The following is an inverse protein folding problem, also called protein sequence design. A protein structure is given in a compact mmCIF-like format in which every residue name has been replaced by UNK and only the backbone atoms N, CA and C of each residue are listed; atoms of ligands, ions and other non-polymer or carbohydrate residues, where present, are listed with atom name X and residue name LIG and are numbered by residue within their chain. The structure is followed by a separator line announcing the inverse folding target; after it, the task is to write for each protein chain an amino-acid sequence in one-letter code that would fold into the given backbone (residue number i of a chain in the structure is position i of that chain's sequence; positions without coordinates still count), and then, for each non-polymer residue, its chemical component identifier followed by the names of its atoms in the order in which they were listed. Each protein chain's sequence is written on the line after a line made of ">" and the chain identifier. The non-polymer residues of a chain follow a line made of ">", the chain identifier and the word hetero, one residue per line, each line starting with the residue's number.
data_IF_085060727462
#
_entry.id   IF_085060727462
#
_cell.length_a   1.000
_cell.length_b   1.000
_cell.length_c   1.000
_cell.angle_alpha   90.00
_cell.angle_beta   90.00
_cell.angle_gamma   90.00
#
_symmetry.space_group_name_H-M   'P 1'
#
loop_
_entity.id
_entity.type
_entity.pdbx_description
1 polymer ?
#
# COMPACT_ATOMS: atom_id res chain seq x y z
N UNK A 1 15.78 13.76 -9.04
CA UNK A 1 14.34 13.91 -9.14
C UNK A 1 14.24 12.99 -7.54
N UNK A 2 12.55 13.46 -7.18
CA UNK A 2 12.07 12.75 -5.73
C UNK A 2 11.29 11.94 -6.14
N UNK A 3 11.17 10.95 -5.46
CA UNK A 3 9.72 10.19 -5.67
C UNK A 3 9.00 10.76 -4.88
N UNK A 4 7.57 11.08 -4.98
CA UNK A 4 6.20 11.96 -4.92
C UNK A 4 5.35 11.15 -5.28
N UNK A 5 4.36 11.50 -4.05
CA UNK A 5 2.96 11.28 -4.11
C UNK A 5 2.09 12.13 -4.16
N UNK A 6 1.05 11.56 -4.44
CA UNK A 6 -0.36 12.79 -4.74
C UNK A 6 -1.63 12.03 -4.55
N UNK A 7 -2.94 12.90 -3.83
CA UNK A 7 -3.66 12.18 -3.32
C UNK A 7 -4.11 11.83 -4.70
N UNK A 8 -5.36 10.44 -4.48
CA UNK A 8 -6.15 9.83 -5.31
C UNK A 8 -7.37 11.00 -5.51
N UNK A 9 -7.77 11.26 -6.68
CA UNK A 9 -9.09 11.70 -6.74
C UNK A 9 -10.51 10.77 -6.62
N UNK A 10 -10.13 9.18 -6.38
CA UNK A 10 -11.37 8.08 -6.26
C UNK A 10 -10.75 7.26 -5.59
N UNK A 11 -11.13 7.15 -4.33
CA UNK A 11 -10.73 5.89 -3.28
C UNK A 11 -10.35 4.71 -3.82
N UNK A 12 -11.40 4.39 -4.50
CA UNK A 12 -11.73 3.19 -5.07
C UNK A 12 -11.16 2.82 -6.58
N UNK A 13 -9.94 4.03 -6.85
CA UNK A 13 -9.10 3.85 -8.00
C UNK A 13 -7.72 4.20 -7.76
N UNK A 14 -6.91 4.10 -6.38
CA UNK A 14 -5.95 4.74 -6.34
C UNK A 14 -4.40 4.10 -7.07
N UNK A 15 -4.23 4.89 -8.15
CA UNK A 15 -2.96 4.67 -8.75
C UNK A 15 -1.63 4.62 -8.21
N UNK A 16 -0.79 4.39 -8.97
CA UNK A 16 0.43 4.13 -8.53
C UNK A 16 0.69 5.49 -8.07
N UNK A 17 1.29 5.80 -7.19
CA UNK A 17 2.09 6.46 -6.56
C UNK A 17 0.86 7.66 -5.52
N UNK A 18 -0.14 7.02 -5.83
CA UNK A 18 -1.56 7.84 -4.87
C UNK A 18 -1.65 7.29 -3.54
N UNK A 19 -2.11 8.24 -2.70
CA UNK A 19 -3.08 7.79 -1.61
C UNK A 19 -3.96 8.35 -1.67
N UNK A 20 -4.69 7.65 -0.19
CA UNK A 20 -6.14 7.90 -0.29
C UNK A 20 -7.08 7.59 1.08
N UNK A 21 -7.47 8.00 2.20
CA UNK A 21 -8.28 7.59 3.19
C UNK A 21 -9.85 7.44 3.04
N UNK A 22 -10.16 6.00 3.28
CA UNK A 22 -11.76 6.30 3.32
C UNK A 22 -12.57 5.21 4.04
N UNK A 23 -13.47 4.79 4.03
CA UNK A 23 -14.63 3.42 4.58
C UNK A 23 -13.71 2.54 4.30
N UNK A 24 -13.80 2.41 2.59
CA UNK A 24 -12.83 1.19 1.87
C UNK A 24 -12.11 2.21 0.76
N UNK A 25 -11.19 0.87 0.52
CA UNK A 25 -10.26 1.90 -0.37
C UNK A 25 -9.30 0.72 -1.43
N UNK A 26 -9.35 0.99 -2.44
CA UNK A 26 -9.29 0.20 -4.01
C UNK A 26 -7.82 1.20 -4.42
N UNK A 27 -6.74 -0.08 -4.80
CA UNK A 27 -6.14 0.59 -5.76
C UNK A 27 -6.50 0.28 -7.23
N UNK A 28 -5.86 0.58 -8.13
CA UNK A 28 -5.54 0.49 -9.50
C UNK A 28 -4.94 -0.85 -9.91
N UNK A 29 -5.19 -1.66 -11.12
CA UNK A 29 -4.48 -3.14 -10.80
C UNK A 29 -2.63 -2.87 -10.85
N UNK A 30 -2.25 -3.67 -10.54
CA UNK A 30 -0.53 -4.08 -10.03
C UNK A 30 -0.64 -5.02 -10.85
N UNK A 31 0.86 -4.76 -11.31
CA UNK A 31 1.79 -5.31 -12.54
C UNK A 31 2.97 -5.79 -11.92
N UNK A 32 3.55 -4.73 -10.94
CA UNK A 32 4.69 -5.14 -10.10
C UNK A 32 4.52 -4.62 -8.75
N UNK A 33 3.43 -3.93 -8.54
CA UNK A 33 3.16 -3.01 -7.33
C UNK A 33 2.96 -3.48 -6.13
N UNK A 34 2.93 -2.87 -4.82
CA UNK A 34 2.32 -3.56 -3.68
C UNK A 34 2.00 -2.29 -2.84
N UNK A 35 0.76 -2.54 -2.56
CA UNK A 35 -0.22 -1.65 -1.48
C UNK A 35 -0.16 -1.70 -0.02
N UNK A 36 0.34 -0.48 0.18
CA UNK A 36 0.15 -0.32 1.75
C UNK A 36 -1.02 0.11 2.56
N UNK A 37 -1.68 -0.63 2.93
CA UNK A 37 -2.89 -0.64 3.70
C UNK A 37 -2.76 -0.61 5.48
N UNK A 38 -3.46 0.71 5.71
CA UNK A 38 -3.16 0.74 7.26
C UNK A 38 -4.86 1.32 7.73
N UNK A 39 -5.69 0.49 8.61
CA UNK A 39 -6.48 1.02 9.19
C UNK A 39 -6.32 1.71 10.59
N UNK A 40 -7.15 2.56 10.89
CA UNK A 40 -7.72 3.29 12.02
C UNK A 40 -8.67 3.21 11.95
N UNK A 41 -9.54 2.42 13.56
CA UNK A 41 -11.08 3.01 13.68
C UNK A 41 -11.50 2.13 12.43
N UNK A 42 -12.55 3.07 11.33
CA UNK A 42 -13.56 2.82 10.72
C UNK A 42 -12.63 3.17 9.66
N UNK A 43 -11.49 3.98 9.27
CA UNK A 43 -10.86 4.46 7.96
C UNK A 43 -9.46 3.49 7.96
N UNK A 44 -9.72 3.17 6.35
CA UNK A 44 -8.48 2.49 5.39
C UNK A 44 -7.77 3.70 5.05
N UNK A 45 -6.64 4.03 5.21
CA UNK A 45 -5.86 4.38 4.47
C UNK A 45 -4.86 3.55 3.66
N UNK A 46 -4.86 3.92 1.83
CA UNK A 46 -4.09 2.92 1.01
C UNK A 46 -3.00 4.25 0.87
N UNK A 47 -1.54 3.65 0.14
CA UNK A 47 -0.95 4.11 -0.37
C UNK A 47 -0.28 2.74 -1.51
N UNK A 48 -0.36 3.48 -2.89
CA UNK A 48 0.24 2.78 -4.02
C UNK A 48 1.60 2.37 -4.43
N UNK A 49 2.50 1.85 -4.24
CA UNK A 49 3.83 1.95 -4.37
C UNK A 49 4.32 1.61 -5.45
N UNK A 50 5.20 1.69 -6.42
CA UNK A 50 5.88 1.23 -7.66
C UNK A 50 7.00 1.28 -7.31
N UNK A 51 7.91 -0.01 -8.14
CA UNK A 51 9.67 0.33 -7.80
C UNK A 51 10.23 1.50 -8.45
N UNK A 52 9.55 1.98 -9.40
CA UNK A 52 10.39 3.22 -10.51
C UNK A 52 8.90 3.98 -10.90
N UNK A 53 9.13 5.53 -10.57
CA UNK A 53 8.30 6.49 -10.63
C UNK A 53 8.22 6.35 -12.02
N UNK A 54 6.86 7.21 -12.59
CA UNK A 54 6.81 7.64 -13.61
C UNK A 54 7.61 8.33 -14.38
N UNK A 55 8.66 9.26 -13.10
CA UNK A 55 9.31 9.89 -13.59
C UNK A 55 11.12 9.63 -13.56
N UNK A 56 10.89 8.05 -13.63
CA UNK A 56 12.05 7.18 -13.22
C UNK A 56 12.75 6.91 -12.22
N UNK A 57 12.25 7.75 -11.53
CA UNK A 57 12.88 7.36 -10.07
C UNK A 57 12.69 6.38 -8.91
N UNK A 58 13.95 5.72 -8.83
CA UNK A 58 13.50 4.69 -7.95
C UNK A 58 13.03 4.54 -6.64
N UNK A 59 12.01 3.79 -5.87
CA UNK A 59 11.83 4.14 -4.35
C UNK A 59 12.90 3.58 -3.38
N UNK A 60 13.05 4.98 -2.67
CA UNK A 60 14.32 4.76 -1.75
C UNK A 60 13.69 5.01 -0.20
N UNK A 61 14.67 4.97 0.37
CA UNK A 61 14.43 5.57 2.01
C UNK A 61 13.70 6.79 2.25
N UNK A 62 13.61 7.63 1.41
CA UNK A 62 12.90 8.87 1.63
C UNK A 62 11.74 8.53 1.05
N UNK A 63 11.01 7.76 0.40
CA UNK A 63 9.92 7.49 -0.15
C UNK A 63 9.25 6.36 0.72
N UNK A 64 10.06 5.84 1.53
CA UNK A 64 9.30 5.25 2.55
C UNK A 64 9.29 5.63 3.92
N UNK A 65 9.82 6.64 4.41
CA UNK A 65 9.54 7.27 5.32
C UNK A 65 8.06 8.31 5.03
N UNK A 66 8.07 9.33 3.52
CA UNK A 66 6.95 9.66 3.24
C UNK A 66 5.40 8.74 3.51
N UNK A 67 5.74 7.62 2.70
CA UNK A 67 5.00 6.49 2.35
C UNK A 67 4.33 5.95 4.29
N UNK A 68 5.11 5.97 5.62
CA UNK A 68 4.78 5.90 6.92
C UNK A 68 4.06 7.14 7.52
N UNK A 69 4.35 8.44 6.68
CA UNK A 69 4.03 9.27 7.09
C UNK A 69 2.56 9.78 6.82
N UNK A 70 2.42 9.23 5.49
CA UNK A 70 0.90 8.73 4.74
C UNK A 70 0.10 8.23 5.31
N UNK A 71 0.48 7.34 6.13
CA UNK A 71 -0.16 6.04 7.19
C UNK A 71 -0.58 6.89 8.54
N UNK A 72 -0.30 8.15 8.64
CA UNK A 72 -0.84 8.80 9.59
C UNK A 72 -0.82 7.64 11.21
N UNK A 73 -1.66 7.99 12.01
CA UNK A 73 -1.73 6.94 12.85
C UNK A 73 -2.65 5.38 12.22
N UNK A 74 -2.36 4.45 12.85
CA UNK A 74 -2.66 3.21 12.71
C UNK A 74 -2.69 2.26 13.76
N UNK A 75 -3.76 0.79 13.85
CA UNK A 75 -4.04 0.19 14.46
C UNK A 75 -3.20 -0.80 14.25
N UNK A 76 -3.46 -1.30 13.13
CA UNK A 76 -3.09 -2.29 12.26
C UNK A 76 -2.63 -2.24 10.49
N UNK A 77 -1.94 -2.90 9.84
CA UNK A 77 -1.25 -2.34 8.88
C UNK A 77 -1.56 -3.50 7.80
N UNK A 78 -1.74 -4.10 6.21
CA UNK A 78 -1.35 -5.23 5.63
C UNK A 78 -0.33 -4.21 4.56
N UNK A 79 0.65 -4.81 3.76
CA UNK A 79 0.92 -5.00 2.86
C UNK A 79 0.80 -5.85 2.02
N UNK A 80 0.22 -5.54 0.78
CA UNK A 80 -0.30 -6.72 -0.47
C UNK A 80 0.01 -6.43 -1.29
N UNK A 81 0.13 -6.98 -2.46
CA UNK A 81 0.61 -7.08 -3.93
C UNK A 81 2.32 -8.15 -3.69
N UNK A 82 2.98 -7.64 -5.34
CA UNK A 82 4.56 -8.24 -5.37
C UNK A 82 5.50 -8.33 -4.54
N UNK A 83 5.22 -8.64 -3.06
CA UNK A 83 6.33 -8.26 -2.30
C UNK A 83 8.07 -9.46 -2.15
N UNK A 84 7.47 -10.51 -3.35
CA UNK A 84 8.64 -11.49 -3.84
C UNK A 84 9.41 -10.43 -4.91
N UNK A 85 8.73 -9.65 -5.79
CA UNK A 85 9.71 -8.79 -6.93
C UNK A 85 10.05 -7.59 -6.28
N UNK A 86 9.57 -6.98 -5.02
CA UNK A 86 10.16 -5.88 -3.80
C UNK A 86 11.29 -6.66 -3.25
N UNK A 87 11.27 -7.82 -2.67
CA UNK A 87 12.60 -8.11 -2.21
C UNK A 87 13.63 -8.48 -2.61
N UNK A 88 13.46 -8.78 -4.57
CA UNK A 88 14.53 -9.14 -5.04
C UNK A 88 14.95 -7.78 -5.74
N UNK A 89 14.00 -6.82 -6.12
CA UNK A 89 14.50 -5.55 -6.84
C UNK A 89 15.23 -4.60 -5.78
N UNK A 90 14.53 -4.32 -4.58
CA UNK A 90 14.50 -3.37 -3.57
C UNK A 90 14.66 -3.57 -2.04
N UNK A 91 15.51 -4.78 -1.76
CA UNK A 91 15.56 -5.52 -0.51
C UNK A 91 15.96 -4.69 0.65
N UNK A 92 17.08 -3.65 0.38
CA UNK A 92 17.15 -2.71 1.62
C UNK A 92 16.32 -1.86 1.65
N UNK A 93 15.48 -1.29 0.36
CA UNK A 93 14.47 -0.19 0.95
C UNK A 93 13.18 -0.86 1.12
N UNK A 94 12.79 -1.82 0.62
CA UNK A 94 11.66 -2.40 1.33
C UNK A 94 11.96 -3.22 3.11
N UNK A 95 13.24 -3.55 2.82
CA UNK A 95 13.23 -4.08 4.56
C UNK A 95 13.29 -2.74 5.49
N UNK A 96 13.91 -1.71 4.97
CA UNK A 96 14.08 -0.23 5.65
C UNK A 96 12.55 0.30 6.06
N UNK A 97 11.05 0.02 4.70
CA UNK A 97 10.08 0.41 4.30
C UNK A 97 9.11 -0.40 5.73
N UNK A 98 9.46 -1.93 5.60
CA UNK A 98 9.07 -2.81 7.05
C UNK A 98 9.35 -2.60 8.65
N UNK A 99 10.57 -2.09 8.20
CA UNK A 99 11.22 -1.69 9.48
C UNK A 99 10.60 -0.38 10.34
N UNK A 100 10.05 0.20 10.04
CA UNK A 100 9.18 1.41 10.21
C UNK A 100 7.73 1.44 10.35
N UNK A 101 6.99 0.14 9.85
CA UNK A 101 5.84 -0.54 10.12
C UNK A 101 5.68 -1.08 11.90
N UNK A 102 4.89 -1.16 12.72
CA UNK A 102 4.97 -1.71 13.57
C UNK A 102 4.12 -3.27 13.65
N UNK A 103 4.75 -4.70 12.73
CA UNK A 103 4.06 -5.39 12.41
C UNK A 103 3.18 -6.01 11.44
N UNK A 104 3.16 -5.40 10.12
CA UNK A 104 2.67 -5.45 8.91
C UNK A 104 2.20 -6.92 8.89
N UNK A 105 1.43 -7.19 8.30
CA UNK A 105 0.68 -8.16 7.78
C UNK A 105 1.08 -8.32 6.60
N UNK A 106 1.48 -9.45 5.83
CA UNK A 106 2.10 -9.36 4.71
C UNK A 106 1.36 -10.30 3.62
N UNK A 107 1.25 -10.30 2.54
CA UNK A 107 0.60 -10.98 1.87
C UNK A 107 1.05 -10.87 0.80
N UNK A 108 2.04 -11.90 -0.33
CA UNK A 108 2.37 -11.96 -1.34
C UNK A 108 0.83 -12.05 -2.57
N UNK A 109 1.20 -11.66 -3.68
CA UNK A 109 0.15 -11.98 -4.80
C UNK A 109 0.29 -11.78 -6.07
N UNK A 110 -0.04 -12.10 -6.75
CA UNK A 110 0.41 -11.28 -8.60
C UNK A 110 -0.52 -10.62 -8.81
N UNK A 111 0.03 -10.63 -10.23
CA UNK A 111 -1.49 -9.21 -10.80
C UNK A 111 -2.59 -9.32 -10.27
N UNK A 112 -3.49 -7.60 -10.01
CA UNK A 112 -4.86 -7.98 -9.58
C UNK A 112 -5.49 -6.62 -9.19
N UNK A 113 -6.20 -6.57 -8.97
CA UNK A 113 -6.93 -5.29 -7.85
C UNK A 113 -6.94 -5.87 -6.39
N UNK A 114 -6.65 -5.00 -5.41
CA UNK A 114 -6.20 -4.77 -4.34
C UNK A 114 -6.56 -3.65 -3.70
N UNK A 115 -7.11 -3.88 -2.41
CA UNK A 115 -7.62 -2.84 -1.64
C UNK A 115 -8.03 -3.44 -0.38
N UNK A 116 -8.49 -2.38 0.67
CA UNK A 116 -9.18 -2.47 2.18
C UNK A 116 -10.26 -1.80 2.48
N UNK A 117 -10.68 -2.53 3.46
CA UNK A 117 -12.26 -2.02 4.17
C UNK A 117 -11.85 -2.16 5.34
N UNK A 118 -12.81 -1.62 6.09
CA UNK A 118 -13.18 -1.77 7.74
C UNK A 118 -15.02 -2.50 7.47
N UNK A 119 -15.41 -3.67 7.65
CA UNK A 119 -16.20 -4.66 7.96
C UNK A 119 -16.71 -4.38 9.14
N UNK A 120 -17.93 -4.04 9.88
CA UNK A 120 -18.17 -4.55 11.15
C UNK A 120 -16.91 -4.67 12.62
N UNK A 121 -15.95 -3.98 12.32
CA UNK A 121 -14.82 -3.74 13.03
C UNK A 121 -13.43 -4.50 12.56
N UNK A 122 -14.07 -5.64 11.95
CA UNK A 122 -12.50 -6.23 11.14
C UNK A 122 -12.03 -5.91 9.82
N UNK A 123 -11.11 -5.65 9.96
CA UNK A 123 -10.22 -5.25 8.71
C UNK A 123 -9.96 -6.34 7.78
N UNK A 124 -10.65 -6.03 6.08
CA UNK A 124 -10.68 -7.05 5.25
C UNK A 124 -9.38 -6.58 4.41
N UNK A 125 -9.10 -7.27 3.57
CA UNK A 125 -8.68 -6.40 2.33
C UNK A 125 -9.11 -7.32 1.13
N UNK A 126 -8.88 -6.64 -0.06
CA UNK A 126 -10.23 -6.86 -1.44
C UNK A 126 -8.98 -7.75 -1.96
N UNK A 127 -9.34 -8.55 -2.48
CA UNK A 127 -8.23 -9.48 -3.14
C UNK A 127 -8.99 -9.91 -4.77
N UNK A 128 -9.33 -9.07 -5.46
CA UNK A 128 -9.16 -9.91 -7.21
C UNK A 128 -10.45 -10.44 -6.78
N UNK A 129 -11.82 -9.61 -6.08
CA UNK A 129 -12.80 -9.75 -5.88
C UNK A 129 -13.48 -10.40 -5.21
N UNK A 130 -13.25 -10.69 -3.75
CA UNK A 130 -13.42 -11.28 -2.82
C UNK A 130 -12.70 -9.94 -1.61
N UNK A 131 -13.80 -10.14 -0.54
CA UNK A 131 -12.86 -10.07 0.68
C UNK A 131 -12.58 -10.84 1.90
N UNK A 132 -11.22 -10.67 2.25
CA UNK A 132 -10.40 -11.83 3.39
C UNK A 132 -10.12 -10.98 4.36
N UNK A 133 -10.35 -11.70 5.69
CA UNK A 133 -10.36 -11.04 7.17
C UNK A 133 -8.52 -10.96 7.48
N UNK A 134 -8.14 -10.14 7.67
CA UNK A 134 -6.87 -10.02 8.26
C UNK A 134 -6.35 -10.56 10.24
#
# INVERSE_FOLDING_TARGET
>A
MTYRFSPAHDPMDIKEQEYQSAKEVRFSKFTSCIGVLAKNDEIVTGVHLVIWSKDETRFDDAAARETVALLSRYQQVVVIGHTDLWESNLSEQYKYLLSLIKGPHIINTNDGVYGGRVHNGTFQTYQNGKYVDV
#
